data_IF_799574431573
#
_entry.id   IF_799574431573
#
_cell.length_a   1.000
_cell.length_b   1.000
_cell.length_c   1.000
_cell.angle_alpha   90.00
_cell.angle_beta   90.00
_cell.angle_gamma   90.00
#
_symmetry.space_group_name_H-M   'P 1'
#
loop_
_entity.id
_entity.type
_entity.pdbx_description
1 polymer ?
#
# COMPACT_ATOMS: atom_id res chain seq x y z
N UNK A 1 29.70 -11.66 3.36
CA UNK A 1 28.80 -11.23 3.67
C UNK A 1 28.25 -10.03 3.88
N UNK A 2 27.99 -8.95 3.51
CA UNK A 2 27.37 -7.63 3.29
C UNK A 2 26.60 -7.93 4.78
N UNK A 3 26.40 -6.60 5.67
CA UNK A 3 25.85 -6.50 6.63
C UNK A 3 24.50 -5.69 6.21
N UNK A 4 23.32 -6.38 6.75
CA UNK A 4 22.25 -5.30 6.44
C UNK A 4 22.20 -4.35 6.71
N UNK A 5 21.94 -3.05 5.90
CA UNK A 5 21.87 -1.69 6.70
C UNK A 5 20.71 -1.50 7.84
N UNK A 6 19.20 -1.90 7.36
CA UNK A 6 18.42 -1.88 8.05
C UNK A 6 18.37 -3.37 8.63
N UNK A 7 17.47 -3.20 10.12
CA UNK A 7 17.23 -4.54 11.02
C UNK A 7 15.80 -4.45 10.83
N UNK A 8 14.91 -3.12 10.85
CA UNK A 8 13.68 -3.18 11.44
C UNK A 8 12.94 -2.53 9.77
N UNK A 9 11.69 -2.49 9.43
CA UNK A 9 10.86 -1.37 9.12
C UNK A 9 10.94 -0.25 8.98
N UNK A 10 10.79 0.27 10.84
CA UNK A 10 11.14 1.19 11.39
C UNK A 10 12.37 2.34 10.79
N UNK A 11 13.35 1.48 11.17
CA UNK A 11 14.70 1.90 10.49
C UNK A 11 14.83 2.91 8.99
N UNK A 12 13.95 1.77 8.16
CA UNK A 12 13.95 2.50 6.88
C UNK A 12 12.97 3.87 6.70
N UNK A 13 12.23 3.67 7.75
CA UNK A 13 11.37 4.70 7.85
C UNK A 13 11.87 6.55 8.32
N UNK A 14 12.68 5.94 9.47
CA UNK A 14 13.55 7.12 9.92
C UNK A 14 14.68 7.51 9.54
N UNK A 15 15.37 6.69 8.78
CA UNK A 15 16.72 6.62 8.25
C UNK A 15 17.09 8.25 7.45
N UNK A 16 18.16 8.80 7.89
CA UNK A 16 18.34 9.94 6.65
C UNK A 16 19.78 9.30 5.81
N UNK A 17 18.75 9.00 4.59
CA UNK A 17 19.67 8.48 3.24
C UNK A 17 20.57 9.49 3.31
N UNK A 18 20.99 10.47 3.10
CA UNK A 18 22.08 11.71 3.34
C UNK A 18 23.32 11.09 3.58
N UNK A 19 23.04 11.37 5.35
CA UNK A 19 23.98 10.68 5.80
C UNK A 19 24.65 9.12 5.80
N UNK A 20 23.83 8.37 5.93
CA UNK A 20 24.00 7.43 5.48
C UNK A 20 24.97 6.90 4.12
N UNK A 21 24.76 7.82 3.00
CA UNK A 21 25.84 7.90 2.00
C UNK A 21 26.99 8.68 1.92
N UNK A 22 27.36 9.48 3.12
CA UNK A 22 28.14 10.18 3.31
C UNK A 22 29.21 9.20 3.90
N UNK A 23 28.68 8.46 5.15
CA UNK A 23 29.54 7.71 5.99
C UNK A 23 30.17 6.25 4.83
N UNK A 24 29.27 5.95 3.75
CA UNK A 24 29.75 4.76 3.04
C UNK A 24 30.63 4.74 2.12
N UNK A 25 32.02 4.22 2.33
CA UNK A 25 33.04 4.39 1.04
C UNK A 25 32.53 4.43 -0.47
N UNK A 26 31.44 3.55 -0.52
CA UNK A 26 30.93 3.42 -2.15
C UNK A 26 29.87 3.93 -2.07
N UNK A 27 29.63 5.60 -2.24
CA UNK A 27 28.24 5.25 -2.26
C UNK A 27 27.11 5.10 -3.34
N UNK A 28 27.37 4.66 -4.44
CA UNK A 28 26.43 4.14 -5.06
C UNK A 28 26.44 2.72 -4.96
N UNK A 29 27.08 1.95 -4.76
CA UNK A 29 26.88 0.57 -4.12
C UNK A 29 26.21 0.46 -3.23
N UNK A 30 26.47 1.45 -1.91
CA UNK A 30 25.59 1.63 -0.80
C UNK A 30 23.92 2.24 -0.92
N UNK A 31 23.73 3.21 -2.16
CA UNK A 31 22.38 3.22 -2.43
C UNK A 31 21.79 1.89 -3.22
N UNK A 32 22.47 1.14 -3.63
CA UNK A 32 22.12 0.18 -4.66
C UNK A 32 21.85 0.04 -3.85
N UNK A 33 22.62 -1.15 -2.38
CA UNK A 33 22.14 -1.82 -1.50
C UNK A 33 20.88 -1.58 -0.44
N UNK A 34 20.93 0.01 0.07
CA UNK A 34 19.95 0.55 0.25
C UNK A 34 18.74 0.22 -0.61
N UNK A 35 18.34 0.43 -1.55
CA UNK A 35 17.37 0.21 -2.66
C UNK A 35 16.68 -1.08 -2.84
N UNK A 36 17.60 -2.10 -2.07
CA UNK A 36 17.34 -3.40 -2.42
C UNK A 36 16.62 -3.89 -0.88
N UNK A 37 17.12 -3.15 0.11
CA UNK A 37 16.70 -3.56 1.12
C UNK A 37 15.21 -2.87 1.46
N UNK A 38 15.05 -1.43 0.67
CA UNK A 38 13.53 -1.07 1.01
C UNK A 38 12.52 -1.63 0.04
N UNK A 39 13.45 -2.14 -0.82
CA UNK A 39 12.40 -3.10 -1.53
C UNK A 39 12.00 -4.36 -1.04
N UNK A 40 12.98 -4.80 -0.39
CA UNK A 40 11.99 -6.32 0.48
C UNK A 40 11.57 -5.73 1.58
N UNK A 41 11.33 -4.69 2.19
CA UNK A 41 10.90 -3.95 3.32
C UNK A 41 9.14 -3.59 2.66
N UNK A 42 9.34 -2.90 1.65
CA UNK A 42 7.71 -2.65 1.30
C UNK A 42 6.66 -3.74 0.67
N UNK A 43 7.93 -5.00 0.15
CA UNK A 43 7.12 -6.16 -0.02
C UNK A 43 6.55 -6.88 1.04
N UNK A 44 7.49 -6.90 2.04
CA UNK A 44 6.99 -7.29 3.49
C UNK A 44 6.07 -6.68 4.13
N UNK A 45 5.95 -5.14 4.16
CA UNK A 45 5.06 -4.31 4.58
C UNK A 45 3.31 -4.69 4.00
N UNK A 46 3.20 -4.52 2.36
CA UNK A 46 2.49 -4.69 1.65
C UNK A 46 2.04 -6.25 2.20
N UNK A 47 2.60 -7.47 2.23
CA UNK A 47 2.00 -8.58 2.51
C UNK A 47 1.44 -8.92 3.91
N UNK A 48 2.15 -8.14 4.97
CA UNK A 48 1.31 -7.70 6.44
C UNK A 48 0.01 -7.27 6.10
N UNK A 49 0.11 -6.55 5.27
CA UNK A 49 -1.04 -4.94 5.14
C UNK A 49 -2.67 -6.32 4.40
N UNK A 50 -1.92 -6.92 3.29
CA UNK A 50 -2.89 -7.92 2.94
C UNK A 50 -3.46 -8.87 3.33
N UNK A 51 -2.68 -9.38 4.49
CA UNK A 51 -2.92 -10.52 5.56
C UNK A 51 -4.02 -9.73 6.17
N UNK A 52 -4.22 -8.42 7.08
CA UNK A 52 -4.65 -7.96 7.91
C UNK A 52 -6.20 -7.09 6.83
N UNK A 53 -6.12 -7.21 6.02
CA UNK A 53 -7.19 -6.51 4.90
C UNK A 53 -8.04 -8.51 5.16
N UNK A 54 -7.37 -9.36 4.83
CA UNK A 54 -7.72 -10.78 4.75
C UNK A 54 -8.98 -11.13 5.96
N UNK A 55 -7.99 -10.48 6.82
CA UNK A 55 -8.56 -10.79 8.31
C UNK A 55 -10.15 -10.07 8.77
N UNK A 56 -9.74 -8.78 8.26
CA UNK A 56 -10.81 -7.69 8.52
C UNK A 56 -12.09 -8.23 7.42
N UNK A 57 -12.15 -8.37 6.30
CA UNK A 57 -13.01 -9.03 5.01
C UNK A 57 -13.83 -10.49 5.98
N UNK A 58 -12.80 -11.38 7.07
CA UNK A 58 -13.61 -12.76 7.64
C UNK A 58 -14.24 -11.93 8.23
N UNK A 59 -14.05 -11.52 9.32
CA UNK A 59 -14.70 -10.77 10.49
C UNK A 59 -16.35 -9.89 9.77
N UNK A 60 -15.97 -9.38 8.51
CA UNK A 60 -17.00 -9.04 7.94
C UNK A 60 -18.18 -9.64 7.58
N UNK A 61 -17.72 -10.90 6.56
CA UNK A 61 -18.29 -11.74 6.19
C UNK A 61 -18.80 -12.40 7.38
N UNK A 62 -18.38 -12.77 8.48
CA UNK A 62 -18.93 -13.53 9.92
C UNK A 62 -19.95 -12.62 10.70
N UNK A 63 -19.99 -11.26 10.51
CA UNK A 63 -20.54 -10.63 10.83
C UNK A 63 -21.95 -10.46 9.95
N UNK A 64 -21.91 -10.43 8.73
CA UNK A 64 -22.80 -10.51 7.90
C UNK A 64 -23.84 -11.81 7.69
N UNK A 65 -23.39 -12.92 7.81
CA UNK A 65 -23.51 -14.44 7.89
C UNK A 65 -24.64 -14.14 9.91
N UNK A 66 -24.16 -14.40 10.49
CA UNK A 66 -24.91 -13.45 11.84
C UNK A 66 -26.21 -13.02 11.80
N UNK A 67 -25.58 -11.85 11.32
CA UNK A 67 -27.02 -10.91 10.79
C UNK A 67 -28.22 -11.30 9.98
N UNK A 68 -28.02 -12.03 8.92
CA UNK A 68 -29.02 -13.02 8.32
C UNK A 68 -29.65 -13.72 9.18
N UNK A 69 -28.89 -14.74 10.35
CA UNK A 69 -29.96 -14.96 11.24
C UNK A 69 -30.55 -14.70 11.72
N UNK A 70 -30.45 -13.37 12.44
CA UNK A 70 -31.34 -12.75 13.22
C UNK A 70 -32.36 -12.54 12.53
N UNK A 71 -32.73 -12.19 10.62
CA UNK A 71 -34.08 -12.25 10.60
C UNK A 71 -34.70 -13.40 10.60
N UNK A 72 -33.85 -14.73 10.08
CA UNK A 72 -34.73 -15.55 10.19
C UNK A 72 -35.28 -15.60 11.67
N UNK A 73 -34.65 -15.63 12.81
CA UNK A 73 -35.04 -15.55 14.07
C UNK A 73 -36.38 -14.94 14.04
N UNK A 74 -36.12 -14.00 13.64
CA UNK A 74 -37.23 -13.08 13.82
C UNK A 74 -38.79 -13.83 13.17
N UNK A 75 -38.29 -14.08 11.54
CA UNK A 75 -39.45 -14.44 11.25
C UNK A 75 -39.85 -15.85 11.77
N UNK A 76 -39.07 -16.41 12.54
CA UNK A 76 -39.69 -18.00 13.30
C UNK A 76 -40.72 -17.20 14.44
N UNK A 77 -40.21 -16.39 15.07
CA UNK A 77 -41.03 -15.97 15.88
C UNK A 77 -42.29 -15.22 15.88
N UNK A 78 -42.33 -15.00 14.51
CA UNK A 78 -43.58 -13.91 14.28
C UNK A 78 -44.60 -15.56 14.09
N UNK A 79 -44.33 -16.36 13.06
CA UNK A 79 -44.63 -17.67 12.53
C UNK A 79 -45.52 -18.37 13.81
N UNK A 80 -44.46 -18.23 14.91
CA UNK A 80 -45.15 -19.23 16.50
C UNK A 80 -46.15 -18.38 17.07
N UNK A 81 -45.48 -16.97 16.74
CA UNK A 81 -47.34 -16.08 17.61
C UNK A 81 -48.62 -16.08 16.64
N UNK A 82 -48.42 -16.39 15.08
CA UNK A 82 -49.85 -16.79 14.40
C UNK A 82 -50.04 -17.71 14.80
N UNK A 83 -49.74 -19.20 15.13
CA UNK A 83 -50.65 -20.02 15.93
C UNK A 83 -50.53 -19.81 17.61
N UNK A 84 -50.32 -18.57 18.19
CA UNK A 84 -50.45 -18.30 19.60
C UNK A 84 -49.65 -19.52 20.53
N UNK A 85 -48.51 -19.93 19.77
CA UNK A 85 -47.28 -20.74 20.42
C UNK A 85 -46.06 -19.90 21.09
N UNK A 86 -46.56 -18.70 21.97
CA UNK A 86 -45.66 -17.62 22.74
C UNK A 86 -44.28 -18.30 23.66
N UNK A 87 -45.08 -19.62 23.58
CA UNK A 87 -43.48 -20.36 24.41
C UNK A 87 -42.04 -20.18 23.15
N UNK A 88 -42.68 -20.59 22.14
CA UNK A 88 -41.58 -21.21 20.70
C UNK A 88 -41.31 -19.38 20.22
N UNK A 89 -42.45 -18.74 20.28
CA UNK A 89 -41.93 -17.37 19.79
C UNK A 89 -40.80 -16.52 20.94
N UNK A 90 -40.87 -16.88 22.34
CA UNK A 90 -39.83 -16.14 23.52
C UNK A 90 -38.52 -17.18 23.11
N UNK A 91 -38.60 -18.50 22.83
CA UNK A 91 -37.58 -18.98 22.81
C UNK A 91 -36.71 -19.00 21.76
N UNK A 92 -37.09 -18.41 20.36
CA UNK A 92 -36.98 -17.94 18.96
C UNK A 92 -36.53 -16.47 19.46
N UNK A 93 -36.84 -15.75 20.11
CA UNK A 93 -36.04 -13.87 20.34
C UNK A 93 -35.32 -14.55 21.82
N UNK A 94 -34.71 -14.96 22.20
CA UNK A 94 -33.64 -15.47 22.87
C UNK A 94 -32.47 -15.67 22.36
N UNK A 95 -32.72 -16.82 21.17
CA UNK A 95 -31.86 -16.69 20.11
C UNK A 95 -31.14 -15.57 19.51
N UNK A 96 -31.96 -15.34 18.79
CA UNK A 96 -32.27 -13.99 18.39
C UNK A 96 -31.24 -12.78 19.17
N UNK A 97 -31.17 -12.69 20.47
CA UNK A 97 -30.72 -11.99 21.50
C UNK A 97 -29.72 -12.05 21.31
N UNK A 98 -28.89 -13.55 21.88
CA UNK A 98 -27.66 -14.32 22.13
C UNK A 98 -26.73 -14.27 20.21
N UNK A 99 -27.96 -14.13 19.13
CA UNK A 99 -27.18 -13.43 17.97
C UNK A 99 -26.37 -12.27 17.80
N UNK A 100 -27.07 -11.33 18.33
CA UNK A 100 -27.09 -9.94 18.79
C UNK A 100 -26.18 -9.86 19.41
N UNK A 101 -25.82 -10.03 20.42
CA UNK A 101 -24.52 -10.15 21.33
C UNK A 101 -23.11 -10.66 20.55
N UNK A 102 -23.77 -11.95 19.88
CA UNK A 102 -21.95 -12.32 19.19
C UNK A 102 -22.10 -11.24 18.31
N UNK A 103 -22.64 -10.75 17.20
CA UNK A 103 -22.46 -9.68 16.70
C UNK A 103 -21.77 -8.63 17.82
N UNK A 104 -22.20 -7.95 18.37
CA UNK A 104 -21.44 -6.81 18.79
C UNK A 104 -20.48 -6.83 19.33
N UNK A 105 -19.90 -8.51 19.98
CA UNK A 105 -18.50 -9.11 19.87
C UNK A 105 -17.72 -8.67 19.06
N UNK A 106 -18.21 -9.29 17.43
CA UNK A 106 -17.38 -9.40 16.02
C UNK A 106 -17.02 -8.07 15.78
N UNK A 107 -18.12 -6.98 16.04
CA UNK A 107 -17.72 -5.39 15.46
C UNK A 107 -16.98 -4.51 16.55
N UNK A 108 -16.74 -5.63 17.77
CA UNK A 108 -15.38 -4.78 18.63
C UNK A 108 -14.25 -5.56 17.96
N UNK A 109 -14.26 -6.99 17.80
CA UNK A 109 -12.93 -6.95 16.66
C UNK A 109 -13.07 -6.72 15.66
N UNK A 110 -13.71 -6.40 14.95
CA UNK A 110 -13.70 -5.81 13.45
C UNK A 110 -12.87 -4.10 13.98
N UNK A 111 -13.33 -3.44 14.81
CA UNK A 111 -12.93 -2.06 14.90
C UNK A 111 -11.19 -2.32 15.05
N UNK A 112 -10.72 -3.31 15.59
CA UNK A 112 -9.40 -3.68 16.31
C UNK A 112 -8.23 -4.27 14.48
N UNK A 113 -9.09 -5.16 14.18
CA UNK A 113 -8.38 -5.25 12.88
C UNK A 113 -8.55 -4.04 11.96
N UNK A 114 -9.63 -3.45 11.76
CA UNK A 114 -9.43 -1.92 10.79
C UNK A 114 -8.84 -1.39 11.47
N UNK A 115 -8.01 -0.75 12.54
CA UNK A 115 -6.86 0.29 13.11
C UNK A 115 -5.74 -0.45 12.75
N UNK A 116 -5.82 -1.90 12.99
CA UNK A 116 -4.68 -2.68 12.51
C UNK A 116 -4.16 -2.86 10.72
N UNK A 117 -5.24 -2.41 10.43
CA UNK A 117 -5.04 -2.47 8.92
C UNK A 117 -4.73 -1.28 8.27
N UNK A 118 -5.64 0.00 8.70
CA UNK A 118 -5.14 1.05 8.37
C UNK A 118 -3.42 1.28 9.02
N UNK A 119 -3.41 1.07 9.90
CA UNK A 119 -1.76 1.65 10.69
C UNK A 119 -0.58 0.88 9.48
N UNK A 120 -1.14 -0.40 9.44
CA UNK A 120 -0.36 -1.42 8.10
C UNK A 120 0.02 -0.81 7.05
N UNK A 121 -1.04 -0.18 6.25
CA UNK A 121 -1.31 0.44 4.76
C UNK A 121 -0.57 1.51 4.88
N UNK A 122 -0.56 2.52 6.32
CA UNK A 122 0.20 3.78 6.73
C UNK A 122 1.87 3.49 6.25
N UNK A 123 2.04 2.48 6.82
CA UNK A 123 3.15 1.98 7.41
C UNK A 123 4.06 1.61 6.00
N UNK A 124 3.16 0.79 5.16
CA UNK A 124 3.25 0.52 3.78
C UNK A 124 3.43 1.86 2.95
N UNK A 125 2.80 2.69 2.71
CA UNK A 125 2.55 4.12 2.03
C UNK A 125 3.81 5.03 2.35
N UNK A 126 4.41 5.00 3.90
CA UNK A 126 5.89 5.34 3.93
C UNK A 126 6.83 4.70 3.84
N UNK A 127 7.03 3.62 3.06
CA UNK A 127 8.10 2.74 2.93
C UNK A 127 8.43 3.21 1.51
N UNK A 128 7.28 2.93 0.69
CA UNK A 128 6.95 3.27 -0.81
C UNK A 128 7.93 4.91 -0.91
N UNK A 129 7.35 5.89 -0.16
CA UNK A 129 7.57 6.90 -0.09
C UNK A 129 9.12 7.12 0.35
N UNK A 130 9.55 6.14 1.05
CA UNK A 130 11.36 6.33 1.24
C UNK A 130 11.81 5.54 0.22
N UNK A 131 11.39 4.80 -0.49
CA UNK A 131 11.78 3.96 -1.90
C UNK A 131 11.56 4.93 -2.90
N UNK A 132 11.06 5.35 -3.14
CA UNK A 132 11.28 6.72 -4.00
C UNK A 132 12.07 7.99 -3.78
N UNK A 133 12.10 8.57 -2.77
CA UNK A 133 13.52 9.05 -2.51
C UNK A 133 14.71 8.36 -2.79
N UNK A 134 14.80 7.03 -2.69
CA UNK A 134 16.17 6.23 -2.37
C UNK A 134 16.29 6.63 -4.11
N UNK A 135 15.41 5.69 -4.78
CA UNK A 135 15.33 6.14 -6.81
C UNK A 135 15.61 7.09 -7.48
N UNK A 136 14.95 8.41 -6.71
CA UNK A 136 15.32 9.47 -7.42
C UNK A 136 16.65 9.96 -7.53
N UNK A 137 17.12 9.39 -6.15
CA UNK A 137 18.81 10.22 -5.39
C UNK A 137 19.44 9.34 -6.82
N UNK A 138 19.06 8.04 -6.54
CA UNK A 138 19.85 7.04 -8.00
C UNK A 138 20.07 7.56 -9.05
N UNK A 139 18.72 7.84 -9.54
CA UNK A 139 18.53 9.20 -10.86
C UNK A 139 19.50 10.23 -11.26
N UNK A 140 19.23 10.82 -9.59
CA UNK A 140 20.36 11.98 -9.69
C UNK A 140 21.59 11.99 -9.79
N UNK A 141 22.55 11.06 -9.34
CA UNK A 141 24.06 10.40 -9.10
C UNK A 141 24.39 10.19 -10.84
N UNK A 142 25.34 11.60 -11.40
CA UNK A 142 26.10 11.04 -12.52
C UNK A 142 26.84 9.42 -12.15
N UNK A 143 26.61 8.27 -13.03
CA UNK A 143 26.55 7.34 -13.60
C UNK A 143 28.27 7.70 -13.20
N UNK A 144 28.95 6.60 -13.62
CA UNK A 144 30.05 6.51 -13.60
C UNK A 144 30.42 5.55 -15.34
N UNK A 145 29.38 6.16 -16.09
CA UNK A 145 29.44 5.61 -17.16
C UNK A 145 30.50 7.02 -18.09
N UNK A 146 30.76 7.89 -17.36
CA UNK A 146 31.70 9.17 -18.09
C UNK A 146 32.84 9.40 -17.54
N UNK A 147 33.36 8.70 -16.81
CA UNK A 147 35.01 8.32 -16.06
C UNK A 147 36.16 8.33 -17.39
N UNK A 148 35.53 7.65 -18.48
CA UNK A 148 36.37 6.68 -19.62
C UNK A 148 36.47 6.82 -21.11
N UNK A 149 35.85 8.22 -21.25
CA UNK A 149 36.09 8.72 -23.13
C UNK A 149 35.71 10.22 -22.78
N UNK A 150 37.13 10.82 -22.78
CA UNK A 150 37.15 11.91 -23.69
C UNK A 150 38.18 12.41 -23.72
N UNK A 151 39.54 11.64 -24.14
CA UNK A 151 40.69 12.50 -24.48
C UNK A 151 40.93 12.40 -25.66
N UNK A 152 40.51 13.40 -26.66
CA UNK A 152 40.90 13.94 -28.39
C UNK A 152 40.00 13.85 -29.66
N UNK A 153 39.36 14.55 -29.42
CA UNK A 153 39.30 15.91 -30.73
C UNK A 153 38.32 16.56 -30.89
N UNK A 154 38.59 17.15 -31.90
CA UNK A 154 37.45 18.90 -32.37
C UNK A 154 36.71 17.63 -33.54
N UNK A 155 35.62 17.16 -33.76
CA UNK A 155 35.26 16.95 -34.42
C UNK A 155 33.85 18.06 -34.86
N UNK A 156 33.74 18.83 -36.27
CA UNK A 156 32.86 19.42 -36.56
C UNK A 156 31.24 19.33 -36.21
N UNK A 157 31.03 20.38 -35.70
CA UNK A 157 29.43 20.76 -35.89
C UNK A 157 29.03 20.55 -37.34
N UNK A 158 28.13 19.23 -37.23
CA UNK A 158 27.49 19.11 -38.80
C UNK A 158 25.82 18.58 -37.91
N UNK A 159 24.52 19.72 -38.17
CA UNK A 159 23.65 19.74 -38.19
C UNK A 159 22.58 18.26 -37.75
N UNK A 160 21.59 18.50 -37.52
CA UNK A 160 20.59 16.89 -37.24
C UNK A 160 20.07 17.50 -36.05
N UNK A 161 18.66 17.77 -36.32
CA UNK A 161 17.20 17.95 -35.34
C UNK A 161 17.27 17.86 -33.98
N UNK A 162 17.06 18.90 -33.09
CA UNK A 162 16.29 19.23 -32.45
C UNK A 162 14.78 19.34 -32.69
N UNK A 163 13.80 18.48 -32.39
CA UNK A 163 12.48 18.69 -32.88
C UNK A 163 12.24 19.73 -31.79
N UNK A 164 11.89 20.43 -32.84
CA UNK A 164 11.14 21.69 -32.07
C UNK A 164 9.58 22.35 -31.90
N UNK A 165 9.15 21.67 -30.70
CA UNK A 165 7.85 21.70 -30.00
C UNK A 165 6.97 23.12 -30.82
N UNK A 166 7.93 24.36 -31.15
CA UNK A 166 7.25 25.73 -31.87
C UNK A 166 6.72 24.99 -33.17
N UNK A 167 7.26 23.96 -34.21
CA UNK A 167 6.59 23.85 -35.88
C UNK A 167 5.70 23.21 -35.36
N UNK A 168 5.60 21.71 -34.56
CA UNK A 168 4.18 21.38 -34.48
C UNK A 168 2.94 22.19 -33.74
N UNK A 169 3.20 23.42 -32.68
CA UNK A 169 2.31 23.86 -32.49
C UNK A 169 1.63 25.22 -33.57
N UNK A 170 2.73 25.20 -34.55
CA UNK A 170 2.37 26.49 -35.41
C UNK A 170 1.17 25.95 -36.85
N UNK A 171 1.86 24.51 -36.85
CA UNK A 171 0.53 23.56 -37.47
C UNK A 171 -0.86 23.55 -37.01
N UNK A 172 -1.24 23.22 -35.84
CA UNK A 172 -2.03 22.87 -34.87
C UNK A 172 -3.10 24.29 -35.40
N UNK A 173 -2.65 25.64 -34.94
CA UNK A 173 -3.13 26.78 -35.21
C UNK A 173 -3.76 26.85 -36.62
N UNK A 174 -3.05 26.50 -37.94
CA UNK A 174 -3.46 26.47 -38.66
C UNK A 174 -5.12 25.44 -39.05
N UNK A 175 -4.80 24.28 -38.47
CA UNK A 175 -5.62 23.27 -38.33
C UNK A 175 -6.98 23.78 -37.82
N UNK A 176 -6.59 24.22 -36.85
CA UNK A 176 -8.01 24.81 -35.69
C UNK A 176 -8.71 26.18 -36.21
N UNK A 177 -8.07 26.76 -36.75
CA UNK A 177 -8.37 28.35 -37.17
C UNK A 177 -9.63 28.02 -38.48
N UNK A 178 -11.17 28.01 -37.80
CA UNK A 178 -12.16 28.23 -38.42
C UNK A 178 -13.06 29.01 -37.46
#
# INVERSE_FOLDING_TARGET
MTMPYFSRLTDIVTCNLTLLLKESENPQEALEQIIREMKDGVAGAHRSAATAARNLEKIEAEIAEQKSQIDGWMTRAKAHLERNDENQARLALMRKKEVEALIAGLEQQRGAAAATCRHLQTTQAALEARLHDAERRRAGLPGDDEAGLLKSSPVEVSAGSTWNVDDELAALKKEVGK
#
